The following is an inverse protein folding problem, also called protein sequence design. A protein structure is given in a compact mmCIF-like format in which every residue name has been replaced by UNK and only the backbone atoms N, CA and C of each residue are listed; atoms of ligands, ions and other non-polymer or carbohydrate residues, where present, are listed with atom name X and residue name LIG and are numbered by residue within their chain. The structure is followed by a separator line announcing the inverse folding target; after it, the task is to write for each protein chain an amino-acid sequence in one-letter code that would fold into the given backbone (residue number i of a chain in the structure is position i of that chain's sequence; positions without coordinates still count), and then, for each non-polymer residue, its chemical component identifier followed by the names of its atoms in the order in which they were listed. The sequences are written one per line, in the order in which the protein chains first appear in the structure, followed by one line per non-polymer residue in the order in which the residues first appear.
data_IF_185044047726
#
_entry.id   IF_185044047726
#
_cell.length_a   1.000
_cell.length_b   1.000
_cell.length_c   1.000
_cell.angle_alpha   90.00
_cell.angle_beta   90.00
_cell.angle_gamma   90.00
#
_symmetry.space_group_name_H-M   'P 1'
#
loop_
_entity.id
_entity.type
_entity.pdbx_description
1 polymer ?
#
# COMPACT_ATOMS: atom_id res chain seq x y z
N UNK A 1 51.10 39.43 -2.28
CA UNK A 1 52.12 39.24 -3.39
C UNK A 1 52.88 37.90 -3.36
N UNK A 2 52.65 37.08 -4.19
CA UNK A 2 53.47 35.81 -4.82
C UNK A 2 52.58 34.53 -4.02
N UNK A 3 52.71 33.59 -5.00
CA UNK A 3 51.80 32.38 -4.80
C UNK A 3 50.46 32.39 -4.53
N UNK A 4 49.63 31.91 -5.38
CA UNK A 4 48.59 30.88 -5.82
C UNK A 4 48.00 30.78 -7.21
N UNK A 5 49.17 30.66 -8.25
CA UNK A 5 48.69 30.66 -9.79
C UNK A 5 49.41 28.96 -10.09
N UNK A 6 48.99 28.09 -10.50
CA UNK A 6 49.23 27.04 -10.74
C UNK A 6 47.99 25.31 -9.88
N UNK A 7 46.99 25.76 -10.56
CA UNK A 7 45.68 24.63 -10.66
C UNK A 7 44.76 24.49 -11.71
N UNK A 8 44.90 25.59 -12.73
CA UNK A 8 44.18 25.32 -13.92
C UNK A 8 44.28 24.77 -15.46
N UNK A 9 45.34 23.73 -15.21
CA UNK A 9 45.61 22.55 -16.24
C UNK A 9 46.03 21.00 -15.76
N UNK A 10 44.87 20.85 -15.14
CA UNK A 10 44.25 19.64 -14.42
C UNK A 10 43.16 19.16 -15.01
N UNK A 11 42.49 19.65 -15.94
CA UNK A 11 40.72 19.47 -16.32
C UNK A 11 40.69 19.43 -17.82
N UNK A 12 41.64 19.05 -18.48
CA UNK A 12 41.71 18.54 -19.94
C UNK A 12 42.64 17.25 -20.38
N UNK A 13 41.68 16.33 -20.05
CA UNK A 13 42.35 14.94 -20.26
C UNK A 13 40.73 13.77 -19.81
N UNK A 14 40.22 14.51 -20.60
CA UNK A 14 38.78 13.64 -20.93
C UNK A 14 40.14 12.34 -22.22
N UNK A 15 41.36 11.55 -21.73
CA UNK A 15 41.16 10.68 -22.19
C UNK A 15 39.99 9.73 -22.89
N UNK A 16 39.68 9.69 -23.66
CA UNK A 16 38.73 8.42 -24.63
C UNK A 16 39.22 7.08 -23.85
N UNK A 17 38.85 6.75 -23.12
CA UNK A 17 39.11 5.25 -23.14
C UNK A 17 37.81 4.49 -23.91
N UNK A 18 39.44 3.61 -24.35
CA UNK A 18 38.53 2.54 -25.62
C UNK A 18 37.44 1.84 -25.04
N UNK A 19 36.43 1.34 -25.84
CA UNK A 19 35.35 -0.12 -25.52
C UNK A 19 36.18 -1.24 -25.69
N UNK A 20 36.40 -1.84 -24.46
CA UNK A 20 36.83 -3.60 -23.96
C UNK A 20 36.93 -4.12 -23.00
N UNK A 21 35.27 -3.86 -22.63
CA UNK A 21 35.19 -4.61 -21.10
C UNK A 21 33.89 -5.30 -21.67
N UNK A 22 33.70 -5.87 -22.72
CA UNK A 22 32.77 -6.69 -23.01
C UNK A 22 31.76 -7.55 -22.91
N UNK A 23 32.69 -8.74 -21.89
CA UNK A 23 32.10 -10.09 -21.30
C UNK A 23 32.94 -10.01 -19.93
N UNK A 24 32.43 -9.96 -18.74
CA UNK A 24 32.55 -10.07 -17.32
C UNK A 24 31.96 -11.19 -16.53
N UNK A 25 31.27 -12.12 -17.46
CA UNK A 25 30.65 -13.04 -16.46
C UNK A 25 30.32 -14.47 -17.77
N UNK A 26 30.91 -15.44 -17.43
CA UNK A 26 30.90 -16.60 -18.47
C UNK A 26 29.38 -16.85 -18.34
N UNK A 27 28.19 -17.07 -19.55
CA UNK A 27 27.13 -17.39 -19.70
C UNK A 27 27.18 -18.40 -20.54
N UNK A 28 25.90 -19.41 -20.64
CA UNK A 28 25.70 -19.99 -22.07
C UNK A 28 25.48 -19.39 -23.23
N UNK A 29 25.49 -19.46 -24.28
CA UNK A 29 25.41 -18.28 -25.51
C UNK A 29 23.95 -17.93 -25.30
N UNK A 30 22.42 -18.89 -25.28
CA UNK A 30 20.83 -18.21 -25.31
C UNK A 30 21.20 -17.11 -23.42
N UNK A 31 21.98 -17.34 -22.76
CA UNK A 31 21.68 -16.89 -21.32
C UNK A 31 22.29 -15.42 -20.90
N UNK A 32 23.44 -15.39 -22.19
CA UNK A 32 24.48 -14.23 -22.26
C UNK A 32 23.66 -12.84 -22.19
N UNK A 33 22.73 -12.69 -23.08
CA UNK A 33 21.75 -11.72 -23.36
C UNK A 33 21.04 -11.34 -21.87
N UNK A 34 20.88 -11.91 -21.00
CA UNK A 34 20.44 -12.41 -19.81
C UNK A 34 20.93 -11.51 -18.62
N UNK A 35 22.43 -12.53 -18.60
CA UNK A 35 23.72 -11.75 -17.52
C UNK A 35 23.50 -10.68 -18.06
N UNK A 36 23.99 -10.25 -18.88
CA UNK A 36 24.70 -8.82 -19.29
C UNK A 36 24.03 -7.69 -18.93
N UNK A 37 22.45 -7.98 -18.09
CA UNK A 37 21.72 -7.09 -17.33
C UNK A 37 21.99 -7.02 -15.72
N UNK A 38 23.12 -7.77 -15.67
CA UNK A 38 23.69 -7.97 -13.91
C UNK A 38 24.77 -6.63 -13.85
N UNK A 39 25.00 -5.83 -13.35
CA UNK A 39 25.71 -4.69 -13.01
C UNK A 39 26.54 -5.18 -12.25
N UNK A 40 28.12 -5.19 -12.42
CA UNK A 40 29.28 -5.93 -11.83
C UNK A 40 29.60 -6.09 -10.52
N UNK A 41 29.53 -4.11 -9.89
CA UNK A 41 29.59 -4.12 -8.51
C UNK A 41 28.53 -4.59 -7.86
N UNK A 42 27.63 -5.61 -8.24
CA UNK A 42 26.18 -6.13 -7.65
C UNK A 42 26.43 -7.35 -7.27
N UNK A 43 27.44 -8.03 -8.51
CA UNK A 43 27.35 -9.17 -8.78
C UNK A 43 28.29 -10.01 -6.88
N UNK A 44 29.05 -9.19 -6.05
CA UNK A 44 30.04 -10.00 -5.48
C UNK A 44 30.70 -10.94 -6.14
N UNK A 45 30.53 -11.33 -7.29
CA UNK A 45 31.09 -12.50 -7.53
C UNK A 45 32.44 -11.93 -8.42
N UNK A 46 33.89 -13.24 -8.86
CA UNK A 46 35.16 -12.97 -8.85
C UNK A 46 34.74 -13.07 -10.34
N UNK A 47 35.82 -12.34 -10.89
CA UNK A 47 36.37 -12.35 -12.58
C UNK A 47 36.04 -13.57 -12.91
N UNK A 48 35.35 -13.70 -14.33
CA UNK A 48 35.45 -15.14 -15.14
C UNK A 48 34.74 -16.06 -14.35
N UNK A 49 33.87 -16.06 -12.92
CA UNK A 49 32.70 -16.86 -12.87
C UNK A 49 31.91 -17.42 -13.74
N UNK A 50 31.47 -18.47 -13.64
CA UNK A 50 30.24 -19.02 -14.55
C UNK A 50 29.06 -18.66 -13.94
N UNK A 51 27.91 -18.30 -14.50
CA UNK A 51 26.60 -17.48 -13.83
C UNK A 51 25.85 -18.04 -15.01
N UNK A 52 24.54 -19.14 -14.34
CA UNK A 52 23.10 -18.68 -14.73
C UNK A 52 22.43 -17.92 -14.45
N UNK A 53 21.23 -18.16 -15.30
CA UNK A 53 20.01 -17.24 -14.64
C UNK A 53 18.78 -18.24 -14.87
N UNK A 54 17.91 -17.76 -13.76
CA UNK A 54 16.84 -18.39 -13.78
C UNK A 54 15.84 -18.37 -15.18
N UNK A 55 14.60 -19.04 -14.78
CA UNK A 55 13.52 -18.81 -15.49
C UNK A 55 12.62 -17.61 -15.34
N UNK A 56 12.37 -17.26 -14.72
CA UNK A 56 12.36 -15.90 -13.65
C UNK A 56 12.77 -14.78 -14.22
N UNK A 57 13.51 -14.84 -13.83
CA UNK A 57 14.85 -13.72 -13.86
C UNK A 57 14.31 -13.44 -15.58
N UNK A 58 14.83 -14.61 -16.24
CA UNK A 58 14.49 -14.04 -18.20
C UNK A 58 13.07 -13.21 -18.21
N UNK A 59 12.11 -14.15 -17.67
CA UNK A 59 11.05 -13.42 -17.96
C UNK A 59 10.70 -12.36 -17.28
N UNK A 60 11.46 -11.69 -16.07
CA UNK A 60 11.20 -10.44 -15.86
C UNK A 60 11.59 -9.68 -16.76
N UNK A 61 12.89 -9.44 -17.41
CA UNK A 61 13.68 -8.94 -18.14
C UNK A 61 13.15 -8.96 -18.87
N UNK A 62 12.11 -9.69 -19.70
CA UNK A 62 11.83 -9.78 -21.29
C UNK A 62 10.52 -9.17 -20.82
N UNK A 63 9.59 -8.94 -19.92
CA UNK A 63 8.37 -8.48 -19.54
C UNK A 63 8.69 -7.17 -19.56
N UNK A 64 9.94 -6.31 -18.63
CA UNK A 64 9.91 -4.81 -18.64
C UNK A 64 11.06 -4.42 -19.47
N UNK A 65 11.72 -5.21 -19.83
CA UNK A 65 13.26 -4.31 -20.74
C UNK A 65 14.04 -3.22 -20.13
N UNK A 66 14.32 -3.61 -18.51
CA UNK A 66 14.81 -2.40 -18.59
C UNK A 66 16.50 -2.20 -19.70
N UNK A 67 17.06 -1.40 -19.03
CA UNK A 67 18.47 -0.91 -19.81
C UNK A 67 19.41 -1.94 -19.62
N UNK A 68 20.13 -2.05 -20.76
CA UNK A 68 21.39 -3.12 -20.39
C UNK A 68 22.01 -2.62 -19.48
N UNK A 69 22.98 -3.36 -18.70
CA UNK A 69 23.66 -3.34 -17.20
C UNK A 69 22.69 -3.25 -16.35
N UNK A 70 21.26 -3.12 -16.78
CA UNK A 70 20.15 -2.79 -14.95
C UNK A 70 19.05 -4.07 -15.50
N UNK A 71 18.75 -4.14 -14.06
CA UNK A 71 17.86 -4.71 -13.80
C UNK A 71 16.51 -4.03 -12.98
N UNK A 72 15.07 -4.55 -13.41
CA UNK A 72 14.03 -3.56 -12.92
C UNK A 72 13.78 -2.94 -11.65
N UNK A 73 13.71 -2.24 -11.21
CA UNK A 73 12.97 -2.16 -10.15
C UNK A 73 11.78 -2.81 -9.73
N UNK A 74 11.63 -2.90 -8.32
CA UNK A 74 10.74 -3.52 -7.48
C UNK A 74 11.43 -5.16 -7.44
N UNK A 75 12.70 -5.44 -7.77
CA UNK A 75 13.12 -6.77 -7.61
C UNK A 75 14.40 -6.86 -6.82
N UNK A 76 14.74 -7.76 -6.22
CA UNK A 76 15.85 -7.88 -5.56
C UNK A 76 16.62 -9.35 -6.12
N UNK A 77 17.83 -9.18 -6.49
CA UNK A 77 18.69 -10.34 -6.65
C UNK A 77 18.90 -11.41 -5.99
N UNK A 78 18.37 -12.35 -6.17
CA UNK A 78 18.85 -13.61 -5.39
C UNK A 78 20.03 -14.65 -5.72
N UNK A 79 21.24 -14.85 -4.83
CA UNK A 79 21.86 -15.55 -5.58
C UNK A 79 22.02 -17.04 -4.66
N UNK A 80 22.28 -17.77 -5.55
CA UNK A 80 22.61 -19.20 -4.58
C UNK A 80 23.53 -20.12 -5.56
N UNK A 81 24.59 -20.06 -5.09
CA UNK A 81 26.03 -20.56 -5.41
C UNK A 81 25.78 -22.47 -5.33
N UNK A 82 26.22 -23.14 -5.90
CA UNK A 82 26.26 -24.51 -5.87
C UNK A 82 27.48 -25.47 -5.72
N UNK A 83 27.96 -26.33 -5.06
CA UNK A 83 29.18 -27.14 -4.86
C UNK A 83 30.13 -27.02 -6.27
N UNK A 84 29.70 -26.71 -7.47
CA UNK A 84 30.26 -27.41 -9.10
C UNK A 84 30.50 -25.86 -9.48
N UNK A 85 30.64 -24.44 -8.60
CA UNK A 85 31.47 -23.09 -8.83
C UNK A 85 30.59 -22.26 -9.64
N UNK A 86 29.02 -22.90 -9.96
CA UNK A 86 28.21 -22.22 -10.59
C UNK A 86 27.52 -21.35 -10.23
N UNK A 87 27.27 -19.61 -10.20
CA UNK A 87 26.45 -18.99 -9.66
C UNK A 87 25.12 -19.23 -10.30
N UNK A 88 23.86 -19.55 -9.58
CA UNK A 88 22.30 -18.65 -10.40
C UNK A 88 21.99 -17.71 -9.51
N UNK A 89 21.30 -17.09 -10.71
CA UNK A 89 21.18 -15.78 -10.04
C UNK A 89 19.49 -15.27 -10.47
N UNK A 90 18.46 -15.32 -9.42
CA UNK A 90 16.96 -15.22 -9.86
C UNK A 90 16.71 -13.41 -9.01
N UNK A 91 15.60 -12.87 -10.00
CA UNK A 91 14.93 -11.88 -9.71
C UNK A 91 13.88 -11.81 -8.51
N UNK A 92 13.59 -11.92 -7.73
CA UNK A 92 12.52 -12.03 -6.78
C UNK A 92 11.85 -10.73 -6.25
N UNK A 93 10.48 -10.88 -7.12
CA UNK A 93 9.66 -9.44 -6.62
C UNK A 93 9.65 -9.00 -5.14
N UNK A 94 10.34 -7.63 -4.84
CA UNK A 94 10.15 -7.06 -3.73
C UNK A 94 10.73 -5.30 -3.61
N UNK A 95 9.56 -4.84 -3.25
CA UNK A 95 8.98 -3.61 -3.29
C UNK A 95 9.78 -2.81 -2.52
N UNK A 96 10.41 -3.22 -1.81
CA UNK A 96 11.62 -3.00 -1.07
C UNK A 96 12.93 -1.70 -1.90
N UNK A 97 12.68 -2.58 -3.26
CA UNK A 97 14.28 -2.38 -3.76
C UNK A 97 14.17 -1.41 -5.43
N UNK A 98 14.98 -0.33 -5.50
CA UNK A 98 14.68 -0.06 -6.46
C UNK A 98 15.65 -0.55 -7.40
N UNK A 99 16.04 0.37 -8.54
CA UNK A 99 16.56 -0.58 -10.07
C UNK A 99 17.95 -1.25 -9.57
N UNK A 100 18.50 -2.56 -10.27
CA UNK A 100 19.46 -3.12 -9.84
C UNK A 100 19.87 -3.93 -8.43
N UNK A 101 18.52 -4.32 -7.78
CA UNK A 101 18.35 -5.13 -6.58
C UNK A 101 19.11 -3.71 -5.35
N UNK A 102 19.00 -2.49 -5.78
CA UNK A 102 19.21 -1.32 -4.80
C UNK A 102 18.23 -1.28 -3.60
N UNK A 103 18.32 -1.03 -2.13
CA UNK A 103 17.56 -0.67 -1.26
C UNK A 103 17.07 0.70 -1.57
N UNK A 104 15.58 1.18 -1.32
CA UNK A 104 14.88 2.45 -1.16
C UNK A 104 15.43 3.04 -0.04
N UNK A 105 16.18 4.33 -0.42
CA UNK A 105 16.83 5.27 0.72
C UNK A 105 16.40 5.00 1.90
N UNK A 106 15.05 4.62 2.51
CA UNK A 106 14.18 4.02 3.98
C UNK A 106 13.07 3.07 3.49
N UNK A 107 13.64 2.68 5.10
CA UNK A 107 12.19 1.14 4.84
C UNK A 107 11.12 1.32 4.62
N UNK A 108 10.54 2.17 5.02
CA UNK A 108 8.86 3.00 5.12
C UNK A 108 8.76 2.94 3.57
N UNK A 109 7.74 2.71 3.07
CA UNK A 109 7.07 2.25 2.06
C UNK A 109 6.00 3.31 1.70
N UNK A 110 5.84 4.19 0.78
CA UNK A 110 4.50 4.97 0.17
C UNK A 110 3.69 4.53 -0.69
N UNK A 111 2.41 4.47 -0.29
CA UNK A 111 1.75 4.35 -1.79
C UNK A 111 0.85 5.55 -2.00
N UNK A 112 0.19 5.75 -2.65
CA UNK A 112 -0.79 6.62 -3.00
C UNK A 112 -2.01 5.75 -3.13
N UNK A 113 -3.83 6.72 -2.92
CA UNK A 113 -4.56 6.08 -3.10
C UNK A 113 -5.59 6.79 -3.97
N UNK A 114 -5.31 6.78 -4.92
CA UNK A 114 -5.65 7.16 -6.24
C UNK A 114 -5.70 6.66 -7.62
N UNK A 115 -6.59 6.79 -8.58
CA UNK A 115 -5.98 6.37 -9.92
C UNK A 115 -6.20 7.54 -11.46
N UNK A 116 -6.58 8.55 -10.78
CA UNK A 116 -6.25 9.87 -11.43
C UNK A 116 -4.78 9.93 -11.79
N UNK A 117 -4.47 9.59 -13.34
CA UNK A 117 -2.93 9.84 -13.71
C UNK A 117 -1.96 10.91 -13.75
N UNK A 118 -2.60 11.68 -13.58
CA UNK A 118 -2.14 13.64 -13.59
C UNK A 118 -1.78 13.81 -12.19
N UNK A 119 -2.34 12.76 -11.12
CA UNK A 119 -2.10 13.29 -9.75
C UNK A 119 -0.86 12.01 -9.20
N UNK A 120 -0.70 10.93 -10.24
CA UNK A 120 0.14 9.79 -9.91
C UNK A 120 1.41 10.07 -10.56
N UNK A 121 1.66 11.06 -11.26
CA UNK A 121 2.68 11.14 -12.19
C UNK A 121 3.66 11.92 -11.55
N UNK A 122 3.39 12.60 -10.72
CA UNK A 122 4.36 13.01 -9.81
C UNK A 122 5.78 12.29 -8.66
N UNK A 123 4.27 10.85 -8.47
CA UNK A 123 4.85 9.87 -7.51
C UNK A 123 5.39 8.86 -7.86
N UNK A 124 5.43 9.01 -9.45
CA UNK A 124 5.92 7.54 -9.98
C UNK A 124 7.34 6.51 -9.86
N UNK A 125 8.14 7.97 -9.10
CA UNK A 125 9.83 7.46 -8.49
C UNK A 125 9.57 7.20 -7.33
N UNK A 126 8.67 7.80 -6.41
CA UNK A 126 9.03 7.84 -5.14
C UNK A 126 7.85 6.38 -4.58
N UNK A 127 6.69 6.36 -5.05
CA UNK A 127 6.22 5.11 -4.51
C UNK A 127 6.38 3.53 -4.96
N UNK A 128 6.15 2.81 -3.94
CA UNK A 128 6.11 1.32 -3.70
C UNK A 128 4.91 0.70 -4.22
N UNK A 129 4.00 1.34 -4.03
CA UNK A 129 2.72 0.74 -4.23
C UNK A 129 1.49 1.72 -4.39
N UNK A 130 0.47 1.41 -5.14
CA UNK A 130 -0.63 2.19 -5.47
C UNK A 130 -2.25 1.48 -5.21
N UNK A 131 -2.99 1.97 -4.49
CA UNK A 131 -4.11 1.26 -4.04
C UNK A 131 -5.35 2.17 -4.88
N UNK A 132 -6.21 1.27 -5.33
CA UNK A 132 -7.56 1.84 -5.42
C UNK A 132 -8.94 1.05 -5.12
N UNK A 133 -10.05 1.16 -5.13
CA UNK A 133 -11.13 0.66 -4.99
C UNK A 133 -12.48 1.18 -5.85
N UNK A 134 -13.16 0.48 -5.80
CA UNK A 134 -14.30 1.17 -6.29
C UNK A 134 -14.92 2.54 -6.48
N UNK A 135 -14.95 3.08 -5.39
CA UNK A 135 -15.58 4.51 -4.48
C UNK A 135 -14.16 5.24 -5.54
N UNK A 136 -12.61 4.94 -5.60
CA UNK A 136 -11.89 5.81 -5.95
C UNK A 136 -12.32 5.61 -7.75
N UNK A 137 -12.41 4.54 -8.08
CA UNK A 137 -12.51 4.17 -9.70
C UNK A 137 -13.57 5.23 -10.38
N UNK A 138 -14.77 4.98 -9.53
CA UNK A 138 -15.69 5.49 -10.06
C UNK A 138 -16.45 6.89 -9.89
N UNK A 139 -16.22 7.36 -8.42
CA UNK A 139 -17.12 8.22 -8.04
C UNK A 139 -15.87 9.31 -7.92
N UNK A 140 -14.51 9.58 -7.68
CA UNK A 140 -13.40 9.93 -7.17
C UNK A 140 -12.58 10.69 -8.61
N UNK A 141 -13.30 9.29 -9.80
CA UNK A 141 -12.21 9.95 -11.18
C UNK A 141 -13.10 9.70 -12.69
N UNK A 142 -13.75 8.72 -12.89
CA UNK A 142 -14.16 7.81 -13.75
C UNK A 142 -15.02 9.20 -14.15
N UNK A 143 -16.24 8.98 -13.24
CA UNK A 143 -17.05 9.65 -13.20
C UNK A 143 -17.14 11.21 -12.99
N UNK A 144 -16.01 12.12 -12.12
CA UNK A 144 -15.94 13.48 -11.90
C UNK A 144 -15.53 14.02 -13.04
N UNK A 145 -16.17 14.58 -13.83
CA UNK A 145 -15.69 15.61 -15.28
C UNK A 145 -14.69 16.73 -14.68
N UNK A 146 -14.48 17.10 -13.39
CA UNK A 146 -13.27 18.08 -13.06
C UNK A 146 -11.70 17.18 -13.31
N UNK A 147 -11.94 15.88 -12.82
CA UNK A 147 -10.66 15.23 -12.66
C UNK A 147 -10.71 14.01 -14.37
N UNK A 148 -11.60 13.52 -14.71
CA UNK A 148 -11.34 13.04 -16.07
C UNK A 148 -11.27 13.81 -16.69
N UNK A 149 -10.79 14.90 -17.17
CA UNK A 149 -10.75 16.50 -17.56
C UNK A 149 -11.11 15.66 -19.68
N UNK A 150 -12.13 15.87 -20.11
CA UNK A 150 -12.75 15.93 -21.25
C UNK A 150 -13.02 14.20 -21.95
N UNK A 151 -13.29 13.75 -20.50
CA UNK A 151 -13.78 12.30 -20.78
C UNK A 151 -12.61 11.66 -21.36
N UNK A 152 -11.31 11.64 -21.00
CA UNK A 152 -10.18 11.24 -21.69
C UNK A 152 -9.96 9.36 -21.46
N UNK A 153 -10.90 9.12 -20.43
CA UNK A 153 -10.17 8.20 -19.86
C UNK A 153 -11.83 7.48 -19.85
N UNK A 154 -12.76 6.03 -20.74
CA UNK A 154 -13.71 5.67 -20.40
C UNK A 154 -14.13 4.33 -19.78
N UNK A 155 -13.06 3.88 -19.74
CA UNK A 155 -13.17 2.18 -18.64
C UNK A 155 -12.07 1.84 -17.63
N UNK A 156 -12.06 1.53 -16.75
CA UNK A 156 -10.88 1.01 -15.61
C UNK A 156 -9.75 0.78 -16.33
N UNK A 157 -9.95 0.08 -17.49
CA UNK A 157 -9.02 -0.78 -17.90
C UNK A 157 -7.98 0.33 -18.87
N UNK A 158 -8.52 1.51 -19.21
CA UNK A 158 -7.57 2.38 -19.60
C UNK A 158 -6.99 2.88 -19.00
N UNK A 159 -7.38 3.39 -17.59
CA UNK A 159 -7.07 4.45 -16.75
C UNK A 159 -5.77 2.92 -16.14
N UNK A 160 -5.89 2.20 -15.72
CA UNK A 160 -5.47 0.78 -15.31
C UNK A 160 -4.36 0.26 -16.25
N UNK A 161 -4.29 0.79 -17.56
CA UNK A 161 -2.73 0.56 -18.58
C UNK A 161 -1.68 1.73 -18.53
N UNK A 162 -2.55 2.87 -17.84
CA UNK A 162 -1.98 4.04 -18.45
C UNK A 162 -1.64 4.49 -16.71
N UNK A 163 -1.80 3.81 -15.47
CA UNK A 163 -1.45 3.71 -14.37
C UNK A 163 0.29 2.55 -14.33
N UNK A 164 0.25 1.34 -14.91
CA UNK A 164 0.91 0.61 -15.00
C UNK A 164 1.84 1.55 -16.21
N UNK A 165 1.64 2.26 -17.41
CA UNK A 165 2.64 3.05 -18.11
C UNK A 165 3.34 3.98 -16.58
N UNK A 166 2.56 4.77 -16.06
CA UNK A 166 3.48 5.77 -14.93
C UNK A 166 4.32 4.59 -14.45
N UNK A 167 3.95 4.06 -13.30
CA UNK A 167 4.46 3.62 -12.81
C UNK A 167 5.88 2.61 -12.97
N UNK A 168 5.32 1.87 -13.91
CA UNK A 168 6.15 1.26 -14.95
C UNK A 168 6.62 -0.08 -13.53
N UNK A 169 7.82 -1.16 -13.13
CA UNK A 169 8.04 -2.05 -12.84
C UNK A 169 8.15 -2.27 -11.05
N UNK A 170 8.55 -1.04 -10.67
CA UNK A 170 8.50 -0.95 -9.62
C UNK A 170 7.64 -0.67 -8.46
N UNK A 171 6.39 -1.00 -8.86
CA UNK A 171 5.50 -0.56 -7.87
C UNK A 171 4.20 -1.94 -7.85
N UNK A 172 3.69 -1.74 -6.66
CA UNK A 172 2.57 -2.95 -6.72
C UNK A 172 1.22 -2.08 -7.31
N UNK A 173 0.16 -2.23 -7.67
CA UNK A 173 -1.31 -1.89 -8.20
C UNK A 173 -2.14 -2.65 -7.18
N UNK A 174 -2.95 -2.28 -6.49
CA UNK A 174 -3.62 -2.88 -5.70
C UNK A 174 -4.94 -2.68 -6.44
N UNK A 175 -5.57 -3.71 -6.76
CA UNK A 175 -7.23 -3.31 -7.56
C UNK A 175 -7.48 -4.14 -6.98
N UNK A 176 -9.33 -3.43 -6.28
CA UNK A 176 -10.20 -4.45 -5.16
C UNK A 176 -10.88 -5.03 -6.64
N UNK A 177 -11.60 -6.45 -6.04
CA UNK A 177 -12.28 -6.67 -6.91
C UNK A 177 -13.88 -5.77 -6.80
N UNK A 178 -14.76 -6.22 -7.86
CA UNK A 178 -15.82 -5.24 -8.61
C UNK A 178 -17.03 -5.98 -7.33
N UNK A 179 -17.09 -7.30 -7.71
CA UNK A 179 -17.93 -7.97 -6.78
C UNK A 179 -17.56 -9.29 -5.52
N UNK A 180 -17.39 -8.83 -4.30
CA UNK A 180 -16.14 -9.94 -4.14
C UNK A 180 -17.64 -10.81 -3.46
N UNK A 181 -18.91 -10.69 -3.76
CA UNK A 181 -20.11 -11.64 -3.28
C UNK A 181 -20.23 -12.94 -4.38
N UNK A 182 -19.79 -12.70 -5.67
CA UNK A 182 -19.70 -13.25 -7.11
C UNK A 182 -19.90 -15.07 -6.26
N UNK A 183 -20.92 -15.65 -6.36
CA UNK A 183 -20.80 -16.96 -6.33
C UNK A 183 -20.11 -18.26 -7.31
N UNK A 184 -20.22 -17.80 -8.20
CA UNK A 184 -19.26 -18.53 -9.39
C UNK A 184 -17.67 -17.96 -9.35
N UNK A 185 -16.83 -18.27 -8.77
CA UNK A 185 -14.89 -18.02 -8.54
C UNK A 185 -14.45 -18.19 -10.08
N UNK A 186 -15.45 -19.20 -11.04
CA UNK A 186 -14.78 -18.41 -12.00
C UNK A 186 -14.68 -17.26 -12.45
N UNK A 187 -15.75 -16.41 -12.49
CA UNK A 187 -16.11 -15.38 -12.71
C UNK A 187 -15.05 -13.96 -12.01
N UNK A 188 -15.16 -14.46 -10.50
CA UNK A 188 -14.00 -13.65 -10.42
C UNK A 188 -12.63 -14.00 -10.50
N UNK A 189 -12.28 -14.96 -11.04
CA UNK A 189 -11.04 -15.47 -11.70
C UNK A 189 -11.42 -14.84 -13.12
N UNK A 190 -11.85 -14.73 -13.88
CA UNK A 190 -12.00 -13.79 -15.20
C UNK A 190 -12.02 -12.32 -14.76
N UNK A 191 -12.07 -11.34 -13.96
CA UNK A 191 -11.90 -10.56 -13.64
C UNK A 191 -10.76 -10.05 -13.30
N UNK A 192 -10.12 -10.82 -12.35
CA UNK A 192 -8.41 -11.00 -11.73
C UNK A 192 -7.74 -11.24 -13.15
N UNK A 193 -7.76 -11.80 -14.32
CA UNK A 193 -7.15 -12.71 -15.67
C UNK A 193 -6.99 -11.16 -16.44
N UNK A 194 -8.22 -10.54 -16.39
CA UNK A 194 -8.23 -9.56 -17.28
C UNK A 194 -7.55 -8.36 -16.83
N UNK A 195 -7.27 -7.90 -15.31
CA UNK A 195 -6.76 -7.25 -14.55
C UNK A 195 -4.98 -7.83 -15.23
N UNK A 196 -4.67 -8.54 -14.71
CA UNK A 196 -3.85 -9.44 -14.90
C UNK A 196 -2.96 -9.31 -16.42
N UNK A 197 -4.04 -9.41 -17.34
CA UNK A 197 -3.65 -9.22 -18.51
C UNK A 197 -2.93 -8.04 -18.97
N UNK A 198 -3.28 -6.69 -18.38
CA UNK A 198 -2.98 -5.04 -18.00
C UNK A 198 -1.54 -5.15 -17.77
N UNK A 199 -2.08 -5.17 -16.20
CA UNK A 199 -0.92 -4.90 -15.36
C UNK A 199 0.42 -5.96 -15.41
N UNK A 200 -0.05 -7.07 -15.59
CA UNK A 200 1.04 -8.65 -15.41
C UNK A 200 0.91 -9.01 -14.16
N UNK A 201 1.60 -10.46 -14.10
CA UNK A 201 1.64 -10.55 -12.81
C UNK A 201 2.16 -10.51 -11.23
N UNK A 202 3.47 -9.51 -12.34
CA UNK A 202 4.34 -8.95 -11.33
C UNK A 202 3.73 -7.72 -10.45
N UNK A 203 2.76 -6.84 -11.26
CA UNK A 203 2.56 -5.78 -10.17
C UNK A 203 1.27 -5.58 -10.19
N UNK A 204 0.43 -7.07 -10.58
CA UNK A 204 -1.44 -6.74 -10.15
C UNK A 204 -1.12 -7.44 -8.47
N UNK A 205 -1.92 -6.92 -7.51
CA UNK A 205 -1.86 -6.97 -6.29
C UNK A 205 -3.71 -7.71 -6.27
N UNK A 206 -4.05 -8.85 -6.22
CA UNK A 206 -5.65 -8.44 -6.00
C UNK A 206 -6.33 -8.01 -4.63
N UNK A 207 -7.31 -6.96 -4.22
CA UNK A 207 -7.59 -6.35 -3.57
C UNK A 207 -8.91 -6.83 -3.00
N UNK A 208 -8.75 -7.89 -1.54
CA UNK A 208 -10.43 -8.31 -1.28
C UNK A 208 -10.48 -8.34 -0.16
N UNK A 209 -12.44 -7.69 0.18
CA UNK A 209 -12.41 -6.90 1.26
C UNK A 209 -12.80 -8.14 2.43
N UNK A 210 -12.80 -7.57 4.25
CA UNK A 210 -13.13 -8.03 4.77
C UNK A 210 -14.73 -7.89 4.60
N UNK A 211 -15.62 -9.34 4.33
CA UNK A 211 -16.87 -8.81 4.58
C UNK A 211 -17.49 -8.90 5.38
N UNK A 212 -17.48 -8.89 6.60
CA UNK A 212 -18.27 -9.16 7.48
C UNK A 212 -19.80 -9.91 7.67
N UNK A 213 -20.23 -9.61 8.05
CA UNK A 213 -21.85 -10.47 8.14
C UNK A 213 -22.67 -10.67 6.45
N UNK A 214 -22.21 -9.75 5.19
CA UNK A 214 -22.56 -9.43 3.97
C UNK A 214 -22.00 -10.79 3.26
N UNK A 215 -22.74 -10.90 2.65
CA UNK A 215 -22.87 -12.13 1.68
C UNK A 215 -24.03 -12.45 0.29
N UNK A 216 -23.34 -13.54 -0.98
CA UNK A 216 -24.14 -13.60 -1.71
C UNK A 216 -26.32 -13.85 -1.48
N UNK A 217 -26.50 -14.05 0.04
CA UNK A 217 -27.86 -13.44 -0.19
C UNK A 217 -28.51 -12.32 -0.14
N UNK A 218 -27.15 -11.71 0.49
CA UNK A 218 -27.92 -10.14 1.13
C UNK A 218 -27.16 -8.86 0.99
N UNK A 219 -25.86 -8.95 -0.06
CA UNK A 219 -25.32 -7.89 -0.26
C UNK A 219 -26.03 -6.96 -1.22
N UNK A 220 -27.14 -7.44 -1.64
CA UNK A 220 -28.14 -6.53 -2.84
C UNK A 220 -28.95 -5.15 -1.62
N UNK A 221 -28.95 -5.93 -0.68
CA UNK A 221 -29.98 -4.37 0.55
C UNK A 221 -29.15 -3.41 0.57
N UNK A 222 -27.29 -3.72 0.58
CA UNK A 222 -26.52 -1.91 0.46
C UNK A 222 -26.88 -1.08 -0.56
N UNK A 223 -27.64 -1.74 -1.79
CA UNK A 223 -27.96 -1.19 -2.70
C UNK A 223 -29.53 -0.59 -2.93
N UNK A 224 -30.51 -1.06 -2.07
CA UNK A 224 -31.81 -1.14 -2.64
C UNK A 224 -32.31 -0.16 -0.91
N UNK A 225 -33.29 0.96 -1.19
CA UNK A 225 -33.69 1.61 -0.64
C UNK A 225 -32.97 2.73 -0.23
N UNK A 226 -32.88 3.30 1.73
CA UNK A 226 -32.11 4.13 1.71
C UNK A 226 -30.23 3.53 2.47
N UNK A 227 -29.94 2.31 2.03
CA UNK A 227 -28.55 1.80 1.88
C UNK A 227 -28.06 1.08 2.83
N UNK A 228 -29.09 1.11 4.31
CA UNK A 228 -28.72 0.44 5.85
C UNK A 228 -28.97 -0.85 5.43
N UNK A 229 -27.69 -1.52 5.63
CA UNK A 229 -28.05 -3.13 6.13
C UNK A 229 -28.60 -3.47 7.06
N UNK A 230 -29.55 -4.61 6.77
CA UNK A 230 -31.08 -4.69 8.25
C UNK A 230 -30.56 -5.59 9.17
N UNK A 231 -28.76 -6.01 9.03
CA UNK A 231 -28.24 -7.15 9.94
C UNK A 231 -27.51 -6.53 10.80
N UNK A 232 -27.07 -6.79 11.95
CA UNK A 232 -26.29 -6.46 12.60
C UNK A 232 -24.89 -7.16 12.10
N UNK A 233 -23.90 -5.93 12.63
CA UNK A 233 -22.26 -6.62 12.14
C UNK A 233 -22.04 -7.74 12.54
N UNK A 234 -22.64 -8.30 13.64
CA UNK A 234 -22.37 -8.83 14.74
C UNK A 234 -23.12 -10.08 14.72
N UNK A 235 -24.11 -10.48 13.69
CA UNK A 235 -25.48 -11.30 13.65
C UNK A 235 -25.53 -11.92 12.31
N UNK A 236 -23.96 -12.33 11.77
CA UNK A 236 -23.84 -12.94 10.60
C UNK A 236 -23.61 -13.94 10.77
N UNK A 237 -23.93 -15.16 9.77
CA UNK A 237 -23.60 -16.19 9.20
C UNK A 237 -21.80 -16.49 9.23
N UNK A 238 -21.09 -17.26 9.95
CA UNK A 238 -19.78 -17.67 9.97
C UNK A 238 -19.40 -18.02 7.89
N UNK A 239 -20.13 -18.47 7.15
CA UNK A 239 -20.13 -18.35 5.79
C UNK A 239 -19.69 -16.99 5.54
N UNK A 240 -20.55 -15.79 5.49
CA UNK A 240 -20.24 -14.54 5.27
C UNK A 240 -19.24 -14.01 5.89
N UNK A 241 -18.71 -13.92 7.16
CA UNK A 241 -18.23 -13.49 8.14
C UNK A 241 -16.44 -13.95 7.07
N UNK A 242 -16.92 -15.57 6.91
CA UNK A 242 -14.99 -15.81 6.03
C UNK A 242 -15.10 -16.04 4.94
N UNK A 243 -16.32 -15.18 4.03
CA UNK A 243 -16.36 -15.23 2.39
C UNK A 243 -14.63 -14.55 1.87
N UNK A 244 -14.56 -13.17 2.64
CA UNK A 244 -13.43 -12.89 2.41
C UNK A 244 -11.63 -13.27 2.72
N UNK A 245 -12.25 -14.22 3.28
CA UNK A 245 -11.26 -15.08 3.91
C UNK A 245 -10.97 -16.15 3.31
N UNK A 246 -12.03 -16.95 2.45
CA UNK A 246 -12.01 -18.31 1.69
C UNK A 246 -11.77 -17.29 0.27
N UNK A 247 -12.27 -16.23 -0.15
CA UNK A 247 -11.61 -15.58 -1.43
C UNK A 247 -9.78 -15.48 -1.40
N UNK A 248 -9.34 -15.23 -0.25
CA UNK A 248 -8.05 -14.32 -0.26
C UNK A 248 -7.26 -16.34 -0.23
N UNK A 249 -7.65 -17.01 0.16
CA UNK A 249 -6.89 -18.15 0.22
C UNK A 249 -7.22 -19.12 -0.80
N UNK A 250 -8.16 -19.11 -2.10
CA UNK A 250 -8.96 -19.64 -3.16
C UNK A 250 -7.89 -18.75 -4.09
N UNK A 251 -7.40 -16.95 -3.89
CA UNK A 251 -6.68 -16.47 -4.93
C UNK A 251 -5.34 -16.99 -4.84
N UNK A 252 -4.52 -16.97 -3.01
CA UNK A 252 -2.83 -17.35 -3.06
C UNK A 252 -3.48 -18.93 -3.23
N UNK A 253 -3.96 -19.86 -3.07
CA UNK A 253 -3.64 -21.19 -3.87
C UNK A 253 -3.54 -20.96 -5.60
N UNK A 254 -3.99 -20.23 -5.94
CA UNK A 254 -3.57 -20.27 -7.77
C UNK A 254 -2.19 -18.72 -8.04
N UNK A 255 -1.73 -18.54 -6.55
CA UNK A 255 -0.43 -17.69 -6.95
C UNK A 255 -0.84 -16.30 -7.05
N UNK A 256 -1.92 -15.86 -7.35
CA UNK A 256 -2.20 -14.43 -6.41
C UNK A 256 -1.86 -13.59 -5.34
N UNK A 257 -1.65 -12.92 -5.54
CA UNK A 257 -1.09 -11.99 -4.30
C UNK A 257 -1.58 -11.30 -3.77
N UNK A 258 -2.55 -11.12 -2.44
CA UNK A 258 -3.63 -10.31 -2.33
C UNK A 258 -3.51 -9.30 -1.25
N UNK A 259 -4.50 -8.10 -1.63
CA UNK A 259 -4.15 -7.07 -0.16
C UNK A 259 -5.45 -7.15 0.15
N UNK A 260 -5.74 -7.49 1.61
CA UNK A 260 -7.03 -7.55 2.55
C UNK A 260 -7.14 -6.28 3.04
N UNK A 261 -8.17 -6.03 2.54
CA UNK A 261 -8.44 -4.53 3.00
C UNK A 261 -10.09 -4.55 3.98
N UNK A 262 -10.60 -3.00 4.29
CA UNK A 262 -11.62 -3.29 5.29
C UNK A 262 -11.53 -3.90 6.69
N UNK A 263 -10.35 -3.33 6.98
CA UNK A 263 -10.04 -3.74 8.26
C UNK A 263 -9.79 -2.72 9.44
N UNK A 264 -10.85 -2.71 9.98
CA UNK A 264 -10.77 -1.66 11.34
C UNK A 264 -10.42 -1.90 13.05
N UNK A 265 -10.59 -3.18 13.17
CA UNK A 265 -10.65 -3.71 14.70
C UNK A 265 -9.14 -4.29 14.81
N UNK A 266 -8.35 -4.17 15.99
CA UNK A 266 -6.93 -5.19 16.24
C UNK A 266 -7.35 -6.52 16.11
N UNK A 267 -8.33 -7.21 16.46
CA UNK A 267 -8.38 -8.23 16.66
C UNK A 267 -8.66 -9.24 14.77
N UNK A 268 -9.17 -8.81 13.93
CA UNK A 268 -9.15 -9.15 12.19
C UNK A 268 -7.74 -9.06 12.38
N UNK A 269 -6.44 -8.83 12.41
CA UNK A 269 -5.22 -8.69 12.37
C UNK A 269 -4.93 -10.07 12.58
N UNK A 270 -5.05 -11.16 13.76
CA UNK A 270 -4.75 -12.45 13.24
C UNK A 270 -5.22 -13.57 12.64
N UNK A 271 -6.53 -13.58 12.38
CA UNK A 271 -7.59 -14.24 11.35
C UNK A 271 -7.13 -13.78 9.80
N UNK A 272 -7.02 -12.37 9.26
CA UNK A 272 -6.40 -12.24 7.96
C UNK A 272 -5.49 -12.99 7.74
N UNK A 273 -4.21 -13.00 8.84
CA UNK A 273 -2.85 -13.58 8.41
C UNK A 273 -3.02 -15.28 8.21
N UNK A 274 -4.11 -15.59 8.43
CA UNK A 274 -4.68 -17.32 8.37
C UNK A 274 -4.72 -17.47 7.00
N UNK A 275 -5.42 -16.53 5.94
CA UNK A 275 -5.59 -16.19 4.81
C UNK A 275 -3.65 -15.79 4.17
N UNK A 276 -2.98 -16.06 4.57
CA UNK A 276 -1.55 -15.93 4.07
C UNK A 276 -1.63 -14.28 2.68
N UNK A 277 -1.97 -13.46 3.48
CA UNK A 277 -2.27 -12.22 2.56
C UNK A 277 -0.80 -11.61 2.41
N UNK A 278 -0.83 -10.76 1.30
CA UNK A 278 0.57 -9.91 0.66
C UNK A 278 0.61 -8.85 1.53
N UNK A 279 -0.95 -8.06 1.48
CA UNK A 279 -0.86 -7.15 2.33
C UNK A 279 -2.34 -6.90 3.67
N UNK A 280 -1.99 -6.62 4.59
CA UNK A 280 -3.31 -6.72 5.38
C UNK A 280 -3.17 -4.81 5.76
N UNK A 281 -4.92 -4.83 5.80
CA UNK A 281 -4.77 -2.82 6.22
C UNK A 281 -5.25 -2.53 7.85
N UNK A 282 -5.02 -1.52 7.31
CA UNK A 282 -5.35 -0.85 9.04
C UNK A 282 -6.29 0.77 9.17
N UNK A 283 -7.60 0.61 8.34
CA UNK A 283 -8.33 2.67 8.72
C UNK A 283 -8.04 2.91 9.52
N UNK A 284 -7.85 4.42 9.32
CA UNK A 284 -7.45 5.17 10.87
C UNK A 284 -8.97 5.81 11.18
N UNK A 285 -8.73 6.82 10.03
CA UNK A 285 -9.83 7.55 10.30
C UNK A 285 -11.28 7.33 11.29
N UNK A 286 -11.60 6.40 10.14
CA UNK A 286 -13.23 5.85 10.72
C UNK A 286 -13.02 5.26 11.90
N UNK A 287 -12.34 5.15 12.72
CA UNK A 287 -11.41 4.30 14.24
C UNK A 287 -11.67 5.32 14.51
N UNK A 288 -10.54 6.37 14.40
CA UNK A 288 -10.82 7.34 15.34
C UNK A 288 -11.56 8.79 15.67
N UNK A 289 -12.54 8.95 15.07
CA UNK A 289 -13.64 9.42 14.69
C UNK A 289 -14.95 8.60 15.49
N UNK A 290 -14.87 7.48 15.25
CA UNK A 290 -15.89 6.49 15.65
C UNK A 290 -15.04 6.53 17.29
N UNK A 291 -14.17 6.36 18.07
CA UNK A 291 -13.74 6.62 19.34
C UNK A 291 -13.81 7.57 20.05
N UNK A 292 -13.39 8.93 19.15
CA UNK A 292 -14.01 10.41 20.28
C UNK A 292 -15.29 10.60 19.93
N UNK A 293 -16.01 10.08 19.05
CA UNK A 293 -18.01 10.05 19.09
C UNK A 293 -18.06 9.41 20.53
N UNK A 294 -17.72 8.51 20.74
CA UNK A 294 -18.13 7.38 21.10
C UNK A 294 -17.52 8.29 23.07
N UNK A 295 -16.74 8.21 23.22
CA UNK A 295 -16.14 8.72 24.56
C UNK A 295 -16.45 10.29 24.74
N UNK A 296 -17.24 11.18 24.11
CA UNK A 296 -17.73 12.53 23.89
C UNK A 296 -19.31 12.06 24.50
N UNK A 297 -19.36 11.55 24.06
CA UNK A 297 -21.29 10.95 24.34
C UNK A 297 -21.03 10.31 25.76
N UNK A 298 -20.27 9.79 26.00
CA UNK A 298 -20.16 8.41 27.25
C UNK A 298 -19.94 9.67 27.89
N UNK A 299 -18.76 10.63 27.92
CA UNK A 299 -18.21 11.32 29.04
C UNK A 299 -19.44 12.50 29.52
N UNK A 300 -20.46 13.22 28.40
CA UNK A 300 -21.71 13.88 28.93
C UNK A 300 -22.39 12.95 29.36
N UNK A 301 -23.09 11.63 29.43
CA UNK A 301 -23.83 10.88 30.13
C UNK A 301 -23.34 11.01 31.37
N UNK A 302 -22.17 10.44 31.84
CA UNK A 302 -21.38 10.17 32.90
C UNK A 302 -21.58 11.45 33.84
N UNK A 303 -21.19 12.84 33.47
CA UNK A 303 -21.31 13.84 33.95
C UNK A 303 -22.42 14.39 34.17
N UNK A 304 -23.38 14.12 33.44
CA UNK A 304 -24.81 14.56 33.32
C UNK A 304 -25.95 13.86 33.93
N UNK A 305 -25.83 12.41 33.56
CA UNK A 305 -26.79 11.52 34.04
C UNK A 305 -28.08 11.76 32.66
N UNK A 306 -28.43 12.57 31.88
CA UNK A 306 -29.55 12.91 31.00
C UNK A 306 -28.86 11.92 29.83
N UNK A 307 -30.22 11.26 29.98
CA UNK A 307 -30.47 10.04 28.56
C UNK A 307 -30.47 10.56 27.75
N UNK A 308 -30.57 11.64 27.19
CA UNK A 308 -30.46 12.22 25.88
C UNK A 308 -29.29 11.59 24.54
N UNK A 309 -28.55 11.63 25.72
CA UNK A 309 -26.94 11.22 25.17
C UNK A 309 -26.91 9.71 24.84
N UNK A 310 -27.43 8.67 25.58
CA UNK A 310 -27.46 7.55 25.02
C UNK A 310 -28.51 7.46 24.08
N UNK A 311 -29.71 8.34 24.08
CA UNK A 311 -30.73 8.36 22.78
C UNK A 311 -29.99 8.11 21.71
N UNK A 312 -29.31 9.87 21.64
CA UNK A 312 -27.75 10.03 20.53
C UNK A 312 -26.67 9.15 20.29
N UNK A 313 -26.16 8.04 21.28
CA UNK A 313 -25.48 6.94 20.90
C UNK A 313 -26.02 5.95 20.11
N UNK A 314 -27.45 5.31 20.14
CA UNK A 314 -28.16 4.70 20.19
C UNK A 314 -28.34 4.88 18.43
N UNK A 315 -28.65 6.25 18.45
CA UNK A 315 -29.05 6.76 17.14
C UNK A 315 -27.49 7.26 15.73
N UNK A 316 -26.65 7.17 16.16
CA UNK A 316 -25.45 7.13 15.41
C UNK A 316 -25.36 5.78 15.24
N UNK A 317 -25.17 4.59 16.39
CA UNK A 317 -24.69 3.79 16.11
C UNK A 317 -25.64 2.77 15.17
N UNK A 318 -26.87 3.00 14.75
CA UNK A 318 -27.90 2.57 13.75
C UNK A 318 -27.53 3.13 12.50
N UNK A 319 -26.83 4.22 12.37
CA UNK A 319 -26.34 5.13 11.41
C UNK A 319 -24.78 5.33 10.89
N UNK A 320 -24.18 3.87 11.52
CA UNK A 320 -22.93 3.51 11.29
C UNK A 320 -22.68 2.08 11.34
N UNK A 321 -24.35 1.59 11.06
CA UNK A 321 -23.85 -0.14 11.49
C UNK A 321 -23.58 -0.40 12.53
N UNK A 322 -23.23 0.13 13.49
CA UNK A 322 -22.97 -0.76 14.81
C UNK A 322 -24.16 -1.80 15.05
N UNK A 323 -25.78 -1.09 14.77
CA UNK A 323 -26.51 -1.55 15.40
C UNK A 323 -27.92 -1.33 14.03
N UNK A 324 -28.39 -2.52 13.46
CA UNK A 324 -29.57 -2.27 12.19
C UNK A 324 -30.65 -1.23 13.08
N UNK A 325 -31.71 -1.22 11.87
CA UNK A 325 -32.57 -0.09 11.56
C UNK A 325 -33.39 -0.66 12.84
N UNK A 326 -33.93 -1.96 12.86
CA UNK A 326 -34.38 -3.06 13.72
C UNK A 326 -34.40 -2.81 15.52
N UNK A 327 -33.15 -2.19 15.91
CA UNK A 327 -32.80 -1.80 17.21
C UNK A 327 -33.31 -0.55 17.20
N UNK A 328 -33.75 0.05 16.64
CA UNK A 328 -34.51 1.42 16.47
C UNK A 328 -34.69 1.62 18.76
N UNK A 329 -35.64 0.66 18.85
CA UNK A 329 -35.77 0.42 20.38
C UNK A 329 -35.17 -0.03 21.21
N UNK A 330 -34.13 -0.55 21.20
CA UNK A 330 -32.55 -1.18 21.95
C UNK A 330 -32.90 -0.35 23.18
N UNK A 331 -32.66 -0.99 24.22
CA UNK A 331 -32.48 -0.85 25.56
C UNK A 331 -31.31 0.17 26.19
N UNK A 332 -31.50 1.50 26.23
CA UNK A 332 -30.37 2.10 26.32
C UNK A 332 -29.56 1.80 27.17
N UNK A 333 -29.56 1.13 28.46
CA UNK A 333 -28.39 0.31 29.13
C UNK A 333 -27.74 -0.76 28.18
N UNK A 334 -28.09 -1.74 27.56
CA UNK A 334 -27.52 -2.22 26.32
C UNK A 334 -26.68 -1.23 25.24
N UNK A 335 -27.55 -0.68 25.09
CA UNK A 335 -26.42 0.29 24.23
C UNK A 335 -25.14 0.73 24.73
N UNK A 336 -25.35 1.61 25.82
CA UNK A 336 -24.53 2.00 26.82
C UNK A 336 -22.98 0.62 27.36
N UNK A 337 -23.84 -0.36 27.45
CA UNK A 337 -22.62 -1.49 27.29
C UNK A 337 -22.02 -1.90 26.25
N UNK A 338 -22.55 -2.12 25.20
CA UNK A 338 -22.11 -2.25 23.62
C UNK A 338 -20.95 -0.90 23.41
N UNK A 339 -21.13 0.08 23.70
CA UNK A 339 -20.32 1.88 23.64
C UNK A 339 -18.94 1.02 24.74
N UNK A 340 -18.91 0.78 26.12
CA UNK A 340 -18.15 0.58 26.61
C UNK A 340 -17.16 -0.95 25.96
N UNK A 341 -18.10 -1.60 25.88
CA UNK A 341 -17.18 -2.85 25.47
C UNK A 341 -15.91 -2.53 24.09
N UNK A 342 -16.97 -1.59 22.83
CA UNK A 342 -16.04 -0.77 21.99
C UNK A 342 -14.86 -0.07 22.29
N UNK A 343 -14.95 0.61 23.53
CA UNK A 343 -14.36 1.34 23.45
C UNK A 343 -13.16 1.02 24.26
N UNK A 344 -13.73 -0.25 25.43
CA UNK A 344 -12.49 -1.35 25.79
C UNK A 344 -11.54 -2.13 24.67
N UNK A 345 -11.55 -2.12 23.60
CA UNK A 345 -11.32 -2.60 22.93
C UNK A 345 -10.06 -1.51 21.49
N UNK A 346 -10.28 -0.31 22.26
CA UNK A 346 -9.66 0.63 21.59
C UNK A 346 -9.13 1.76 22.29
N UNK A 347 -8.16 0.85 23.34
CA UNK A 347 -6.96 1.48 24.21
C UNK A 347 -5.58 0.50 24.17
N UNK A 348 -4.43 0.75 23.49
CA UNK A 348 -3.61 0.62 23.33
C UNK A 348 -2.21 1.22 24.49
N UNK A 349 -2.71 1.77 25.66
CA UNK A 349 -2.07 2.95 26.46
C UNK A 349 -2.53 4.21 25.88
N UNK A 350 -2.49 4.39 24.41
CA UNK A 350 -2.34 5.65 23.56
C UNK A 350 -3.90 6.19 22.99
N UNK A 351 -4.99 6.60 24.10
CA UNK A 351 -6.36 5.89 22.90
C UNK A 351 -6.47 7.54 22.07
N UNK A 352 -5.49 8.32 22.06
CA UNK A 352 -5.73 9.87 21.33
C UNK A 352 -5.57 9.53 20.07
N UNK A 353 -4.71 8.85 19.64
CA UNK A 353 -4.42 8.71 17.69
C UNK A 353 -5.01 7.91 17.13
N UNK A 354 -5.43 6.98 17.23
CA UNK A 354 -6.29 6.33 16.44
C UNK A 354 -5.20 5.09 16.53
N UNK A 355 -4.21 5.09 16.54
CA UNK A 355 -3.23 4.04 15.92
C UNK A 355 -3.03 2.58 16.74
N UNK A 356 -4.29 2.41 17.95
CA UNK A 356 -4.07 1.11 18.06
C UNK A 356 -4.37 -0.39 17.58
N UNK A 357 -5.31 0.01 16.57
CA UNK A 357 -4.98 -1.53 15.51
C UNK A 357 -3.38 -1.34 14.41
N UNK A 358 -3.34 -0.28 14.24
CA UNK A 358 -1.74 -0.57 13.94
C UNK A 358 -1.40 -1.02 14.25
N UNK A 359 -1.24 -0.31 15.82
CA UNK A 359 0.18 -1.00 16.74
C UNK A 359 0.11 -2.54 16.81
N UNK A 360 -1.53 -2.72 17.02
CA UNK A 360 -1.71 -4.49 16.85
C UNK A 360 -1.28 -4.99 16.00
N UNK A 361 -1.93 -4.76 14.94
CA UNK A 361 -1.25 -5.23 13.88
C UNK A 361 0.03 -5.56 13.72
N UNK A 362 1.43 -4.69 13.89
CA UNK A 362 2.66 -4.67 13.56
C UNK A 362 2.90 -5.86 14.29
N UNK A 363 2.37 -6.13 15.72
CA UNK A 363 2.46 -6.46 16.89
C UNK A 363 2.36 -8.28 16.36
N UNK A 364 1.63 -8.43 15.72
CA UNK A 364 1.29 -9.51 15.12
C UNK A 364 1.99 -10.20 13.76
N UNK A 365 2.31 -9.15 12.85
CA UNK A 365 2.80 -9.27 12.09
C UNK A 365 4.77 -9.58 12.21
N UNK A 366 4.91 -9.15 13.51
CA UNK A 366 6.57 -9.71 14.26
C UNK A 366 6.37 -11.20 14.18
N UNK A 367 5.51 -11.52 15.08
CA UNK A 367 5.22 -12.54 15.56
C UNK A 367 4.52 -13.67 14.65
N UNK A 368 4.42 -13.38 13.53
CA UNK A 368 3.94 -14.01 12.05
C UNK A 368 5.06 -14.63 11.27
N UNK A 369 4.76 -15.88 11.28
CA UNK A 369 5.53 -16.87 9.71
C UNK A 369 5.84 -16.05 8.52
N UNK A 370 5.15 -14.97 8.44
CA UNK A 370 5.03 -14.48 7.04
C UNK A 370 5.99 -13.85 6.49
N UNK A 371 7.03 -13.81 6.07
CA UNK A 371 7.99 -12.84 5.83
C UNK A 371 7.80 -11.98 4.80
N UNK A 372 6.52 -11.64 4.32
CA UNK A 372 6.68 -10.91 2.84
C UNK A 372 5.46 -10.05 3.16
N UNK A 373 4.33 -10.35 3.94
CA UNK A 373 3.56 -9.50 4.45
C UNK A 373 3.39 -8.21 5.01
N UNK A 374 3.05 -7.33 4.59
CA UNK A 374 2.97 -6.05 5.04
C UNK A 374 1.92 -5.00 5.75
N UNK A 375 1.89 -4.42 6.43
CA UNK A 375 0.84 -3.44 6.94
C UNK A 375 1.08 -2.15 6.03
N UNK A 376 -0.36 -2.04 5.64
CA UNK A 376 -0.47 -0.78 4.55
C UNK A 376 -1.66 0.04 6.09
N UNK A 377 -1.09 1.16 6.18
CA UNK A 377 -1.63 1.86 6.83
C UNK A 377 -2.63 3.19 6.10
N UNK A 378 -3.73 2.90 6.21
CA UNK A 378 -5.09 3.92 4.89
C UNK A 378 -5.99 4.28 5.63
N UNK A 379 -6.47 5.36 4.90
CA UNK A 379 -7.51 6.24 5.50
C UNK A 379 -7.15 7.41 6.26
N UNK A 380 -6.34 8.36 6.19
CA UNK A 380 -6.13 9.03 6.36
C UNK A 380 -6.09 10.61 5.92
N UNK A 381 -6.29 11.52 7.01
CA UNK A 381 -6.96 13.01 6.88
C UNK A 381 -6.39 13.96 8.22
N UNK A 382 -6.85 15.25 8.12
CA UNK A 382 -6.24 15.89 9.03
C UNK A 382 -4.76 16.15 9.11
N UNK A 383 -4.56 17.28 10.46
CA UNK A 383 -3.20 17.41 10.15
C UNK A 383 -2.58 16.71 11.35
N UNK A 384 -2.64 15.51 11.91
CA UNK A 384 -2.47 15.14 13.33
C UNK A 384 -1.68 13.36 12.41
N UNK A 385 -2.45 12.33 11.78
CA UNK A 385 -2.39 11.46 11.75
C UNK A 385 -1.12 11.02 10.93
N UNK A 386 -0.80 11.37 10.15
CA UNK A 386 0.55 11.30 9.86
C UNK A 386 2.21 11.30 10.43
N UNK A 387 1.89 12.74 11.21
CA UNK A 387 3.12 13.09 12.58
C UNK A 387 2.86 11.85 13.16
N UNK A 388 1.68 11.47 13.68
CA UNK A 388 1.29 10.67 14.92
C UNK A 388 1.78 8.83 14.46
N UNK A 389 1.73 8.54 13.47
CA UNK A 389 2.15 7.46 12.05
C UNK A 389 3.49 7.57 12.62
N UNK A 390 4.30 8.61 12.02
CA UNK A 390 5.58 8.73 11.99
C UNK A 390 6.53 8.41 13.46
N UNK A 391 5.80 9.14 14.66
CA UNK A 391 5.82 8.92 15.92
C UNK A 391 5.75 7.26 16.60
N UNK A 392 4.47 6.62 15.91
CA UNK A 392 4.66 5.34 16.25
C UNK A 392 5.44 4.47 15.52
N UNK A 393 6.01 4.74 14.40
CA UNK A 393 6.93 4.04 13.70
C UNK A 393 8.39 4.17 14.32
N UNK A 394 8.37 5.05 15.16
CA UNK A 394 9.96 5.27 15.86
C UNK A 394 9.86 5.11 16.90
N UNK A 395 8.72 4.22 17.83
CA UNK A 395 8.32 3.63 18.80
C UNK A 395 10.19 2.52 18.56
N UNK A 396 10.85 2.10 20.20
CA UNK A 396 11.34 0.81 20.08
C UNK A 396 10.97 0.05 19.75
N UNK A 397 9.37 -0.75 20.24
CA UNK A 397 8.90 -1.73 19.63
C UNK A 397 8.64 -1.97 17.79
N UNK A 398 8.64 -0.73 17.27
CA UNK A 398 8.34 -0.75 15.62
C UNK A 398 9.30 -0.37 15.10
N UNK A 399 10.48 0.39 15.14
CA UNK A 399 11.65 0.73 14.78
C UNK A 399 12.37 -0.69 13.83
N UNK A 400 12.07 -1.48 13.84
CA UNK A 400 12.99 -2.80 13.10
C UNK A 400 11.91 -3.48 12.11
N UNK A 401 10.35 -2.82 12.30
CA UNK A 401 9.17 -3.18 11.35
C UNK A 401 8.80 -2.22 10.43
N UNK A 402 9.72 -1.33 10.15
CA UNK A 402 9.38 -0.70 9.07
C UNK A 402 9.18 -0.89 7.67
N UNK A 403 9.85 -1.60 7.20
CA UNK A 403 9.82 -2.11 5.68
C UNK A 403 8.52 -3.36 6.08
N UNK A 404 8.11 -3.67 6.87
CA UNK A 404 7.15 -4.16 6.81
C UNK A 404 6.14 -3.14 6.78
N UNK A 405 5.72 -1.82 6.85
CA UNK A 405 4.69 -0.63 6.34
C UNK A 405 4.96 -0.39 5.20
N UNK A 406 3.59 0.28 4.94
CA UNK A 406 3.83 1.19 4.10
C UNK A 406 2.60 1.96 4.35
N UNK A 407 2.53 3.65 3.90
CA UNK A 407 1.64 4.19 3.86
C UNK A 407 1.10 4.87 2.63
N UNK A 408 -0.38 4.31 2.61
CA UNK A 408 -1.19 5.27 1.59
C UNK A 408 -2.54 6.31 2.07
N UNK A 409 -2.46 6.95 0.77
CA UNK A 409 -3.33 8.32 0.95
C UNK A 409 -4.01 8.94 -0.05
N UNK A 410 -4.27 10.00 -0.58
CA UNK A 410 -4.52 10.32 -1.43
C UNK A 410 -3.08 11.45 -1.84
N UNK A 411 -2.54 11.35 -3.29
CA UNK A 411 -1.20 11.77 -3.34
C UNK A 411 -1.41 13.45 -3.05
N UNK A 412 -2.65 14.62 -2.81
CA UNK A 412 -2.09 16.05 -2.90
C UNK A 412 -2.26 15.80 -1.15
N UNK A 413 -2.61 15.33 -0.11
CA UNK A 413 -2.96 14.94 1.30
C UNK A 413 -1.09 14.33 1.07
N UNK A 414 -0.78 13.47 0.93
CA UNK A 414 0.73 13.10 1.07
C UNK A 414 1.62 13.93 0.71
N UNK A 415 1.72 14.82 -0.37
CA UNK A 415 2.50 15.77 -0.97
C UNK A 415 2.97 17.04 -0.31
N UNK A 416 1.65 17.34 0.82
CA UNK A 416 1.65 18.64 1.72
C UNK A 416 2.82 18.31 2.96
N UNK A 417 3.06 17.42 3.13
CA UNK A 417 4.54 17.13 4.20
C UNK A 417 5.67 17.37 3.92
N UNK A 418 5.61 17.48 2.43
CA UNK A 418 7.08 18.03 1.91
C UNK A 418 7.26 19.46 2.37
N UNK A 419 6.18 20.23 2.88
CA UNK A 419 6.27 21.90 2.89
C UNK A 419 6.25 21.82 4.68
N UNK A 420 6.39 23.29 4.78
CA UNK A 420 6.35 23.82 6.22
C UNK A 420 5.90 25.76 5.77
N UNK A 421 5.77 26.59 6.65
CA UNK A 421 5.68 27.96 6.72
C UNK A 421 7.14 28.60 6.56
N UNK A 422 8.21 27.60 7.01
CA UNK A 422 9.75 28.32 7.21
C UNK A 422 9.99 27.52 5.56
N UNK A 423 9.81 26.52 5.06
CA UNK A 423 9.86 26.43 3.63
C UNK A 423 9.45 27.59 2.46
N UNK A 424 9.13 28.30 2.62
CA UNK A 424 8.15 29.15 2.06
C UNK A 424 8.89 30.51 2.63
N UNK A 425 9.59 30.58 4.07
CA UNK A 425 10.04 32.16 4.51
C UNK A 425 11.20 32.01 3.99
N UNK A 426 11.83 30.81 3.39
CA UNK A 426 13.59 31.05 3.40
C UNK A 426 13.40 31.00 2.02
N UNK A 427 12.42 30.23 1.13
CA UNK A 427 12.47 30.41 -0.45
C UNK A 427 12.71 32.17 -0.69
N UNK A 428 11.93 32.88 -0.36
CA UNK A 428 11.71 34.00 -0.11
C UNK A 428 12.69 34.91 -0.29
N UNK A 429 13.44 34.71 1.25
CA UNK A 429 14.64 34.99 1.71
C UNK A 429 15.60 34.81 0.49
N UNK A 430 15.93 33.77 -0.16
CA UNK A 430 17.05 32.88 -0.82
C UNK A 430 16.87 33.92 -2.50
N UNK A 431 15.73 34.26 -2.59
CA UNK A 431 14.90 34.62 -4.34
C UNK A 431 15.32 36.58 -3.63
N UNK A 432 15.00 37.15 -2.83
CA UNK A 432 15.18 37.96 -2.65
C UNK A 432 17.14 37.91 -2.80
N UNK A 433 17.49 37.54 -2.08
CA UNK A 433 19.11 37.51 -1.91
C UNK A 433 19.70 37.75 -3.26
N UNK A 434 19.28 36.30 -4.10
CA UNK A 434 19.96 36.11 -5.67
C UNK A 434 19.38 37.19 -6.39
N UNK A 435 18.22 38.04 -6.12
CA UNK A 435 17.76 38.95 -7.14
C UNK A 435 18.76 40.38 -7.00
N UNK A 436 19.36 40.33 -5.40
CA UNK A 436 19.84 41.46 -5.23
C UNK A 436 21.68 41.48 -6.10
N UNK A 437 22.04 40.35 -5.86
CA UNK A 437 23.39 39.89 -6.26
C UNK A 437 23.17 39.95 -8.02
N UNK A 438 22.19 39.47 -8.66
CA UNK A 438 22.40 39.60 -10.11
C UNK A 438 21.84 41.27 -10.51
N UNK A 439 21.65 42.37 -9.83
CA UNK A 439 22.12 43.82 -10.21
C UNK A 439 23.60 43.90 -9.80
#
# INVERSE_FOLDING_TARGET
MQEFTNTAAALSAQESMAPSEEHRFLAETDQQRYVDHLAFEQARLRHDQRVHVTRAFREIIDTFRPPRGQTPPGFRLDWHHDDTGIATVDLVRDIAYDSNSRRRPTPLLFSVDSVNPSEIAPWSRLVANLTCNPGIVYDLFLNDPEKNVGNQFGTIDEVLREIGRILGPGCDISVELHNPYETNFNAILDEVLRYESILGKHRLVVKVPHTGPIGPGNWNALLSGDGRFPIRYDNGHPEDYLRGHNLALELESRGYRVNFTLMFEPHQTPLALQARPYFVNAFLRNRLNATRKLKGLLAAWEASADRSFLVQMRDWFISNDFLAEADADMDLLTVLMSAKTHLRNRTDGHPEDGLDAARQSLRWLAASNLTDTRLILCSMEGDEMFPDICNMLVEPEFVLLQDRVLITTDPVYLSRWTSSPQVISYQRRFMRAASTAAN
#
